data_IF_006098895213
#
_entry.id   IF_006098895213
#
_cell.length_a   1.000
_cell.length_b   1.000
_cell.length_c   1.000
_cell.angle_alpha   90.00
_cell.angle_beta   90.00
_cell.angle_gamma   90.00
#
_symmetry.space_group_name_H-M   'P 1'
#
loop_
_entity.id
_entity.type
_entity.pdbx_description
1 polymer ?
#
# COMPACT_ATOMS: atom_id res chain seq x y z
N UNK A 1 44.58 10.70 10.41
CA UNK A 1 43.82 11.06 9.47
C UNK A 1 43.07 9.82 9.11
N UNK A 2 41.85 10.14 9.15
CA UNK A 2 40.78 8.79 8.84
C UNK A 2 40.25 8.79 7.55
N UNK A 3 40.10 8.48 6.52
CA UNK A 3 40.14 8.31 5.18
C UNK A 3 38.32 8.81 5.37
N UNK A 4 38.05 9.11 4.06
CA UNK A 4 36.87 9.83 3.43
C UNK A 4 35.83 8.60 3.40
N UNK A 5 34.34 8.62 4.08
CA UNK A 5 34.10 7.29 4.17
C UNK A 5 33.45 7.23 2.80
N UNK A 6 33.58 6.47 1.72
CA UNK A 6 32.78 6.33 0.40
C UNK A 6 31.40 6.90 0.26
N UNK A 7 31.72 7.30 -1.20
CA UNK A 7 30.12 8.07 -1.47
C UNK A 7 28.99 6.67 -2.00
N UNK A 8 27.62 7.07 -1.99
CA UNK A 8 26.64 6.18 -2.08
C UNK A 8 26.99 5.21 -3.04
N UNK A 9 27.57 5.61 -4.48
CA UNK A 9 28.11 5.16 -5.69
C UNK A 9 29.31 4.90 -6.05
N UNK A 10 29.95 4.93 -5.00
CA UNK A 10 31.39 3.91 -4.92
C UNK A 10 30.90 2.46 -4.04
N UNK A 11 30.00 2.41 -3.05
CA UNK A 11 29.49 1.58 -2.42
C UNK A 11 28.94 0.45 -3.84
N UNK A 12 28.21 1.38 -4.72
CA UNK A 12 27.50 0.68 -5.21
C UNK A 12 28.03 -0.25 -6.27
N UNK A 13 29.46 -0.01 -6.89
CA UNK A 13 30.54 0.04 -7.46
C UNK A 13 31.66 -1.02 -6.92
N UNK A 14 31.44 -1.32 -5.48
CA UNK A 14 32.19 -2.55 -4.95
C UNK A 14 31.37 -4.00 -4.75
N UNK A 15 30.28 -3.48 -4.74
CA UNK A 15 28.97 -4.58 -4.06
C UNK A 15 28.91 -5.44 -5.78
N UNK A 16 28.16 -4.67 -6.91
CA UNK A 16 28.57 -4.92 -8.51
C UNK A 16 29.52 -6.45 -8.43
N UNK A 17 30.81 -6.24 -7.92
CA UNK A 17 31.49 -6.99 -7.83
C UNK A 17 32.29 -8.00 -6.99
N UNK A 18 30.99 -8.30 -6.16
CA UNK A 18 31.14 -9.67 -5.48
C UNK A 18 31.46 -11.26 -6.17
N UNK A 19 32.66 -11.56 -6.03
CA UNK A 19 32.53 -12.69 -6.72
C UNK A 19 31.31 -14.11 -5.94
N UNK A 20 31.28 -15.01 -7.05
CA UNK A 20 30.17 -15.96 -6.99
C UNK A 20 30.05 -16.84 -5.64
N UNK A 21 31.29 -16.98 -4.99
CA UNK A 21 31.38 -17.50 -3.46
C UNK A 21 31.04 -16.33 -2.33
N UNK A 22 31.14 -14.81 -2.45
CA UNK A 22 30.76 -14.28 -1.55
C UNK A 22 29.20 -14.27 -2.29
N UNK A 23 28.54 -14.17 -3.37
CA UNK A 23 27.38 -14.13 -3.48
C UNK A 23 26.41 -15.25 -2.83
N UNK A 24 26.92 -16.53 -2.91
CA UNK A 24 26.73 -17.92 -2.08
C UNK A 24 26.56 -18.00 -1.04
N UNK A 25 27.55 -17.18 0.24
CA UNK A 25 27.91 -16.92 1.60
C UNK A 25 26.36 -16.28 1.90
N UNK A 26 26.33 -14.57 1.32
CA UNK A 26 25.39 -13.99 1.46
C UNK A 26 24.01 -14.75 1.25
N UNK A 27 23.82 -14.85 0.11
CA UNK A 27 22.21 -15.56 0.01
C UNK A 27 21.69 -16.32 1.00
N UNK A 28 22.42 -17.44 1.76
CA UNK A 28 22.65 -17.98 2.59
C UNK A 28 22.44 -17.48 3.88
N UNK A 29 23.42 -16.72 4.50
CA UNK A 29 23.52 -15.93 5.36
C UNK A 29 21.88 -15.24 5.16
N UNK A 30 21.55 -14.67 4.32
CA UNK A 30 20.25 -13.70 4.04
C UNK A 30 18.94 -14.45 4.41
N UNK A 31 19.17 -15.80 3.94
CA UNK A 31 17.94 -16.58 3.38
C UNK A 31 17.82 -17.18 5.15
N UNK A 32 18.75 -17.68 5.84
CA UNK A 32 18.69 -18.35 7.18
C UNK A 32 18.34 -17.00 8.17
N UNK A 33 18.64 -16.27 7.85
CA UNK A 33 18.36 -14.96 8.70
C UNK A 33 17.08 -14.16 8.61
N UNK A 34 16.65 -14.59 7.20
CA UNK A 34 14.59 -14.57 7.01
C UNK A 34 13.93 -15.72 7.87
N UNK A 35 14.67 -17.12 7.88
CA UNK A 35 13.66 -17.99 8.27
C UNK A 35 13.77 -18.16 9.59
N UNK A 36 15.01 -18.08 10.54
CA UNK A 36 15.16 -17.72 11.58
C UNK A 36 15.34 -17.20 12.94
N UNK A 37 15.11 -15.30 12.47
CA UNK A 37 15.38 -14.01 12.96
C UNK A 37 16.56 -14.12 13.51
N UNK A 38 17.62 -14.63 13.85
CA UNK A 38 18.95 -14.72 14.85
C UNK A 38 20.00 -15.15 13.66
N UNK A 39 20.66 -13.95 14.61
CA UNK A 39 22.38 -13.72 13.95
C UNK A 39 22.65 -15.41 13.50
N UNK A 40 23.03 -15.25 12.33
CA UNK A 40 24.06 -16.35 11.87
C UNK A 40 25.66 -16.44 11.62
N UNK A 41 26.03 -17.17 12.05
CA UNK A 41 27.16 -17.71 12.29
C UNK A 41 27.70 -18.50 11.74
N UNK A 42 29.55 -18.02 11.14
CA UNK A 42 30.41 -18.75 9.89
C UNK A 42 30.01 -20.40 10.20
N UNK A 43 30.12 -21.03 11.27
CA UNK A 43 29.74 -22.01 10.92
C UNK A 43 28.45 -22.87 10.99
N UNK A 44 27.32 -22.55 11.06
CA UNK A 44 26.03 -22.54 10.57
C UNK A 44 26.25 -22.60 8.66
N UNK A 45 26.63 -21.64 8.33
CA UNK A 45 27.03 -21.21 6.82
C UNK A 45 27.55 -22.30 6.42
N UNK A 46 28.98 -22.52 6.48
CA UNK A 46 29.80 -23.86 6.27
C UNK A 46 28.99 -25.14 6.38
N UNK A 47 28.14 -25.57 6.88
CA UNK A 47 27.10 -26.77 7.09
C UNK A 47 25.93 -26.56 5.66
N UNK A 48 25.81 -25.49 5.67
CA UNK A 48 24.51 -25.94 4.84
C UNK A 48 25.06 -25.29 2.60
N UNK A 49 26.67 -24.80 3.44
CA UNK A 49 26.62 -24.53 1.57
C UNK A 49 27.46 -25.78 0.51
N UNK A 50 26.61 -26.13 -0.14
CA UNK A 50 27.05 -27.39 -1.20
C UNK A 50 28.58 -27.31 -1.21
N UNK A 51 29.25 -26.36 -0.90
CA UNK A 51 30.60 -26.52 -1.16
C UNK A 51 31.87 -26.71 0.10
N UNK A 52 32.26 -27.87 0.60
CA UNK A 52 32.79 -28.04 1.80
C UNK A 52 33.77 -26.61 2.16
N UNK A 53 33.41 -25.86 2.55
CA UNK A 53 33.86 -24.54 3.07
C UNK A 53 34.40 -24.66 4.51
N UNK A 54 35.96 -23.81 5.10
CA UNK A 54 35.75 -24.06 6.24
C UNK A 54 35.34 -23.23 7.02
N UNK A 55 34.84 -23.10 8.17
CA UNK A 55 34.28 -21.95 8.93
C UNK A 55 35.11 -21.02 9.42
N UNK A 56 36.78 -21.10 9.20
CA UNK A 56 37.55 -19.79 8.50
C UNK A 56 37.69 -19.27 7.20
N UNK A 57 37.53 -19.99 6.57
CA UNK A 57 37.17 -19.37 5.09
C UNK A 57 35.90 -18.57 4.76
N UNK A 58 34.40 -19.13 5.69
CA UNK A 58 33.19 -18.70 5.63
C UNK A 58 32.92 -16.95 6.21
N UNK A 59 34.25 -17.11 7.61
CA UNK A 59 34.46 -15.87 8.34
C UNK A 59 35.27 -14.87 8.09
N UNK A 60 36.31 -15.32 7.20
CA UNK A 60 36.55 -14.19 5.93
C UNK A 60 35.85 -13.43 5.05
N UNK A 61 34.90 -14.28 4.49
CA UNK A 61 34.41 -13.42 3.46
C UNK A 61 32.84 -12.84 4.14
N UNK A 62 32.28 -13.59 5.32
CA UNK A 62 31.63 -12.25 6.07
C UNK A 62 32.34 -10.94 6.39
N UNK A 63 33.62 -10.95 7.18
CA UNK A 63 34.06 -9.72 7.09
C UNK A 63 34.16 -9.10 6.24
N UNK A 64 34.59 -9.26 4.72
CA UNK A 64 34.48 -8.86 4.01
C UNK A 64 32.99 -7.86 3.43
N UNK A 65 32.12 -8.61 3.47
CA UNK A 65 30.83 -8.67 3.44
C UNK A 65 30.32 -7.45 4.34
N UNK A 66 30.60 -7.32 5.70
CA UNK A 66 30.47 -6.66 6.65
C UNK A 66 30.89 -5.09 6.15
N UNK A 67 32.50 -5.18 6.01
CA UNK A 67 33.27 -3.89 5.88
C UNK A 67 32.78 -3.52 4.31
N UNK A 68 32.17 -4.24 3.39
CA UNK A 68 31.20 -3.44 2.31
C UNK A 68 29.93 -3.23 2.96
N UNK A 69 29.52 -3.14 4.45
CA UNK A 69 27.94 -2.80 4.51
C UNK A 69 26.92 -3.51 4.44
N UNK A 70 27.14 -4.30 4.21
CA UNK A 70 25.92 -5.63 3.52
C UNK A 70 25.28 -6.44 4.68
N UNK A 71 26.32 -6.60 5.85
CA UNK A 71 25.89 -7.39 7.36
C UNK A 71 26.43 -6.59 8.39
N UNK A 72 26.01 -6.91 9.24
CA UNK A 72 27.15 -6.55 10.70
C UNK A 72 26.81 -7.19 11.69
N UNK A 73 27.60 -7.20 12.71
CA UNK A 73 27.20 -7.80 14.56
C UNK A 73 26.26 -7.04 15.11
N UNK A 74 25.30 -7.79 15.69
CA UNK A 74 24.60 -6.57 16.21
C UNK A 74 25.54 -7.03 18.02
N UNK A 75 26.28 -7.72 18.51
CA UNK A 75 26.91 -7.67 19.73
C UNK A 75 28.50 -8.54 19.01
N UNK A 76 29.91 -8.67 20.30
CA UNK A 76 30.70 -9.23 19.23
C UNK A 76 31.12 -10.24 19.65
N UNK A 77 30.14 -10.99 20.28
CA UNK A 77 30.34 -12.55 20.11
C UNK A 77 28.57 -13.32 19.39
N UNK A 78 28.17 -12.34 18.89
CA UNK A 78 26.60 -12.65 17.38
C UNK A 78 27.43 -12.93 16.58
N UNK A 79 26.77 -13.52 15.54
CA UNK A 79 26.64 -14.08 14.17
C UNK A 79 26.75 -12.45 13.69
N UNK A 80 26.51 -12.80 12.02
CA UNK A 80 25.71 -11.81 11.60
C UNK A 80 24.66 -11.74 10.73
N UNK A 81 23.98 -10.75 10.84
CA UNK A 81 22.45 -10.35 10.26
C UNK A 81 22.81 -8.68 9.00
N UNK A 82 22.26 -8.93 8.19
CA UNK A 82 22.19 -8.26 7.03
C UNK A 82 21.77 -6.67 7.46
N UNK A 83 23.00 -5.96 7.18
CA UNK A 83 21.84 -4.04 6.69
C UNK A 83 20.55 -4.27 6.00
N UNK A 84 19.93 -2.92 6.06
CA UNK A 84 18.52 -2.62 5.04
C UNK A 84 19.30 -2.76 4.06
N UNK A 85 20.87 -1.92 3.41
CA UNK A 85 21.33 -1.87 2.20
C UNK A 85 21.32 -3.51 1.95
N UNK A 86 22.19 -4.62 2.72
CA UNK A 86 22.09 -5.66 2.43
C UNK A 86 20.79 -6.50 2.32
N UNK A 87 19.54 -6.35 2.59
CA UNK A 87 18.14 -6.77 2.07
C UNK A 87 18.26 -6.12 0.88
N UNK A 88 18.02 -4.96 0.59
CA UNK A 88 17.92 -4.05 -0.95
C UNK A 88 18.84 -4.92 -1.83
N UNK A 89 19.71 -5.14 -1.61
CA UNK A 89 21.15 -5.30 -2.30
C UNK A 89 20.57 -7.41 -2.38
N UNK A 90 19.90 -8.01 -1.75
CA UNK A 90 19.43 -9.36 -1.66
C UNK A 90 18.27 -9.29 -2.72
N UNK A 91 17.43 -8.63 -2.53
CA UNK A 91 16.55 -8.61 -3.04
C UNK A 91 16.75 -8.26 -4.46
N UNK A 92 17.45 -7.16 -5.18
CA UNK A 92 17.43 -6.64 -6.24
C UNK A 92 18.30 -7.81 -7.15
N UNK A 93 19.27 -8.31 -6.53
CA UNK A 93 20.36 -8.77 -7.38
C UNK A 93 20.93 -10.10 -6.83
N UNK A 94 20.57 -10.94 -5.96
CA UNK A 94 21.06 -12.29 -5.27
C UNK A 94 19.59 -12.95 -5.57
N UNK A 95 18.64 -12.64 -4.55
CA UNK A 95 17.82 -13.00 -4.87
C UNK A 95 16.82 -14.25 -5.94
N UNK A 96 16.46 -15.09 -5.71
CA UNK A 96 15.82 -16.18 -6.65
C UNK A 96 13.75 -15.95 -6.54
N UNK A 97 13.43 -15.65 -7.56
CA UNK A 97 11.80 -15.16 -7.00
C UNK A 97 11.71 -16.30 -7.26
N UNK A 98 10.46 -17.07 -5.92
CA UNK A 98 10.24 -18.23 -6.05
C UNK A 98 8.77 -18.15 -6.79
N UNK A 99 8.41 -19.61 -7.14
CA UNK A 99 7.10 -19.91 -7.63
C UNK A 99 6.15 -20.33 -6.53
N UNK A 100 5.11 -19.37 -6.71
CA UNK A 100 3.80 -19.43 -5.55
C UNK A 100 3.41 -20.87 -6.20
N UNK A 101 3.05 -21.53 -4.61
CA UNK A 101 2.22 -23.31 -4.95
C UNK A 101 1.03 -22.87 -5.45
N UNK A 102 0.88 -24.37 -5.66
CA UNK A 102 -0.44 -24.52 -6.71
C UNK A 102 -1.46 -24.42 -5.53
N UNK A 103 -1.05 -24.57 -4.76
CA UNK A 103 -2.31 -24.40 -3.44
C UNK A 103 -2.63 -22.80 -2.96
N UNK A 104 -1.49 -21.69 -3.10
CA UNK A 104 -1.90 -20.67 -2.21
C UNK A 104 -2.84 -19.82 -3.85
N UNK A 105 -1.86 -20.07 -4.99
CA UNK A 105 -2.45 -19.72 -6.19
C UNK A 105 -4.37 -20.00 -6.04
N UNK A 106 -4.23 -21.71 -5.62
CA UNK A 106 -6.04 -21.93 -5.72
C UNK A 106 -6.83 -21.13 -4.83
N UNK A 107 -6.15 -21.40 -3.37
CA UNK A 107 -7.04 -20.08 -2.76
C UNK A 107 -7.28 -18.75 -3.30
N UNK A 108 -6.05 -18.09 -3.87
CA UNK A 108 -6.35 -16.90 -4.36
C UNK A 108 -7.53 -16.68 -5.23
N UNK A 109 -8.10 -17.42 -6.14
CA UNK A 109 -8.56 -17.86 -7.27
C UNK A 109 -9.75 -18.55 -6.90
N UNK A 110 -9.80 -19.50 -5.58
CA UNK A 110 -11.17 -19.01 -5.18
C UNK A 110 -11.71 -18.06 -4.40
N UNK A 111 -11.37 -17.46 -3.39
CA UNK A 111 -11.54 -16.29 -2.82
C UNK A 111 -11.90 -15.31 -3.68
N UNK A 112 -11.01 -14.94 -4.60
CA UNK A 112 -11.12 -13.71 -5.74
C UNK A 112 -12.69 -14.42 -6.64
N UNK A 113 -13.03 -15.61 -6.94
CA UNK A 113 -14.11 -16.21 -7.33
C UNK A 113 -15.59 -16.08 -6.52
N UNK A 114 -15.26 -16.32 -5.30
CA UNK A 114 -16.21 -16.67 -4.42
C UNK A 114 -16.57 -14.66 -4.33
N UNK A 115 -15.77 -13.71 -4.17
CA UNK A 115 -15.85 -12.46 -4.26
C UNK A 115 -16.99 -11.48 -5.49
N UNK A 116 -16.50 -12.37 -6.58
CA UNK A 116 -17.75 -11.79 -7.11
C UNK A 116 -19.21 -12.25 -7.70
N UNK A 117 -19.58 -12.74 -6.38
CA UNK A 117 -21.33 -12.71 -6.83
C UNK A 117 -21.79 -11.46 -5.82
N UNK A 118 -22.42 -10.91 -6.75
CA UNK A 118 -22.97 -9.20 -6.07
C UNK A 118 -22.93 -8.80 -4.85
N UNK A 119 -21.20 -8.68 -4.51
CA UNK A 119 -20.93 -7.50 -3.86
C UNK A 119 -20.01 -6.35 -3.86
N UNK A 120 -20.06 -5.39 -3.23
CA UNK A 120 -19.62 -4.41 -3.63
C UNK A 120 -18.06 -4.39 -3.75
N UNK A 121 -17.27 -3.79 -5.02
CA UNK A 121 -16.03 -3.79 -5.20
C UNK A 121 -15.39 -3.84 -3.68
N UNK A 122 -15.68 -2.43 -2.27
CA UNK A 122 -15.16 -2.02 -1.68
C UNK A 122 -14.67 -3.49 -0.57
N UNK A 123 -16.03 -4.35 -0.65
CA UNK A 123 -15.94 -5.75 0.16
C UNK A 123 -14.86 -6.70 -0.54
N UNK A 124 -15.16 -7.07 -2.33
CA UNK A 124 -13.79 -7.71 -2.68
C UNK A 124 -12.86 -7.42 -2.07
N UNK A 125 -12.38 -6.13 -2.77
CA UNK A 125 -11.16 -5.53 -1.98
C UNK A 125 -10.56 -5.79 -0.72
N UNK A 126 -11.32 -5.55 0.30
CA UNK A 126 -11.72 -6.03 1.65
C UNK A 126 -10.95 -7.27 2.00
N UNK A 127 -11.94 -8.45 1.25
CA UNK A 127 -11.75 -10.02 1.13
C UNK A 127 -10.12 -9.75 0.58
N UNK A 128 -10.09 -9.56 -0.03
CA UNK A 128 -8.79 -10.12 -0.83
C UNK A 128 -7.71 -9.32 0.13
N UNK A 129 -7.43 -7.93 0.53
CA UNK A 129 -6.91 -7.82 1.48
C UNK A 129 -6.32 -8.97 2.39
N UNK A 130 -7.36 -9.28 3.28
CA UNK A 130 -7.52 -9.92 4.35
C UNK A 130 -7.13 -11.33 3.78
N UNK A 131 -7.16 -12.35 2.99
CA UNK A 131 -7.13 -13.00 2.42
C UNK A 131 -4.95 -13.22 2.01
N UNK A 132 -4.79 -12.12 1.48
CA UNK A 132 -3.14 -11.44 1.14
C UNK A 132 -2.22 -11.19 2.52
N UNK A 133 -3.43 -10.78 3.99
CA UNK A 133 -2.49 -10.45 5.12
C UNK A 133 -2.42 -11.90 5.73
N UNK A 134 -3.47 -12.90 5.16
CA UNK A 134 -3.42 -14.16 6.38
C UNK A 134 -2.13 -15.22 5.59
N UNK A 135 -2.41 -14.92 4.24
CA UNK A 135 -1.23 -15.92 3.29
C UNK A 135 0.27 -15.53 3.71
N UNK A 136 0.79 -13.92 3.89
CA UNK A 136 1.74 -13.59 4.02
C UNK A 136 2.00 -13.10 5.85
N UNK A 137 1.10 -13.51 6.37
CA UNK A 137 1.45 -13.21 8.02
C UNK A 137 1.73 -11.65 8.04
N UNK A 138 1.43 -11.04 7.66
CA UNK A 138 1.73 -9.12 7.97
C UNK A 138 0.59 -8.18 7.20
N UNK A 139 0.32 -7.09 7.09
CA UNK A 139 -0.46 -6.23 7.20
C UNK A 139 -0.75 -6.23 5.73
N UNK A 140 -1.87 -6.54 5.30
CA UNK A 140 -2.14 -6.12 3.73
C UNK A 140 -2.85 -4.62 3.55
N UNK A 141 -2.83 -4.09 2.68
CA UNK A 141 -3.03 -2.84 2.21
C UNK A 141 -3.42 -2.82 0.50
N UNK A 142 -4.40 -1.83 0.89
CA UNK A 142 -5.42 -1.44 -0.85
C UNK A 142 -5.24 -0.32 -0.39
N UNK A 143 -5.12 1.05 -1.14
CA UNK A 143 -5.31 2.26 -2.04
C UNK A 143 -5.71 1.92 -3.53
N UNK A 144 -7.38 2.50 -3.22
CA UNK A 144 -7.94 2.52 -4.73
C UNK A 144 -9.18 3.68 -4.82
N UNK A 145 -8.98 4.47 -5.95
CA UNK A 145 -10.45 4.94 -6.27
C UNK A 145 -11.28 4.92 -5.39
N UNK A 146 -12.13 5.69 -4.61
CA UNK A 146 -14.02 5.60 -4.06
C UNK A 146 -14.22 4.98 -6.07
N UNK A 147 -15.11 3.96 -5.76
CA UNK A 147 -15.70 3.85 -6.73
C UNK A 147 -16.75 4.36 -7.14
N UNK A 148 -16.85 5.02 -8.33
CA UNK A 148 -17.52 6.33 -9.14
C UNK A 148 -18.73 5.96 -9.15
N UNK A 149 -19.70 5.33 -8.30
CA UNK A 149 -20.81 4.60 -8.63
C UNK A 149 -21.45 5.47 -9.59
N UNK A 150 -22.37 5.30 -10.01
CA UNK A 150 -23.35 5.73 -10.69
C UNK A 150 -24.73 6.29 -9.49
N UNK A 151 -24.89 7.46 -9.66
CA UNK A 151 -25.96 8.90 -8.48
C UNK A 151 -27.29 7.75 -9.16
N UNK A 152 -27.90 7.64 -8.21
CA UNK A 152 -29.27 7.64 -7.84
C UNK A 152 -30.03 8.31 -7.33
N UNK A 153 -29.29 8.79 -6.39
CA UNK A 153 -30.38 10.33 -5.67
C UNK A 153 -29.09 11.34 -4.79
N UNK A 154 -29.18 11.97 -5.06
CA UNK A 154 -28.77 13.42 -3.81
C UNK A 154 -29.85 14.06 -3.20
N UNK A 155 -29.37 14.60 -2.00
CA UNK A 155 -30.31 15.12 -0.63
C UNK A 155 -29.42 16.02 -0.10
N UNK A 156 -29.96 17.14 0.31
CA UNK A 156 -29.43 17.87 0.71
C UNK A 156 -30.58 18.39 2.10
N UNK A 157 -29.49 18.52 3.18
CA UNK A 157 -30.44 18.10 4.30
C UNK A 157 -29.68 19.76 5.41
N UNK A 158 -30.87 20.49 5.58
CA UNK A 158 -30.06 21.69 6.53
C UNK A 158 -29.82 21.07 8.29
N UNK A 159 -28.85 21.48 8.47
CA UNK A 159 -28.15 20.86 9.32
C UNK A 159 -27.75 22.35 10.65
N UNK A 160 -28.95 23.88 10.28
CA UNK A 160 -28.73 24.65 11.08
C UNK A 160 -27.85 25.97 10.38
N UNK A 161 -27.92 27.25 11.29
CA UNK A 161 -27.20 27.98 10.44
C UNK A 161 -25.84 27.97 9.60
N UNK A 162 -25.70 27.91 8.43
CA UNK A 162 -24.56 27.91 7.36
C UNK A 162 -23.87 26.60 7.37
N UNK A 163 -24.66 25.57 7.87
CA UNK A 163 -24.59 24.14 7.48
C UNK A 163 -25.31 22.97 6.84
N UNK A 164 -24.63 22.30 5.82
CA UNK A 164 -26.00 21.30 5.34
C UNK A 164 -25.43 20.12 4.98
N UNK A 165 -25.75 18.69 5.37
CA UNK A 165 -25.42 17.57 4.55
C UNK A 165 -26.14 17.30 3.60
N UNK A 166 -25.05 16.82 2.78
CA UNK A 166 -25.48 15.71 1.40
C UNK A 166 -25.17 14.76 1.28
N UNK A 167 -26.31 14.01 1.05
CA UNK A 167 -26.06 12.88 0.87
C UNK A 167 -25.99 12.32 -0.54
N UNK A 168 -25.13 11.51 -0.58
CA UNK A 168 -25.21 10.52 -2.30
C UNK A 168 -25.51 9.27 -1.87
N UNK A 169 -26.66 9.04 -2.93
CA UNK A 169 -27.18 7.28 -2.92
C UNK A 169 -26.48 6.99 -4.11
N UNK A 170 -25.62 6.06 -3.97
CA UNK A 170 -25.20 4.95 -5.45
C UNK A 170 -26.36 4.12 -5.73
N UNK A 171 -26.33 3.72 -7.36
CA UNK A 171 -26.85 2.52 -7.84
C UNK A 171 -26.76 1.12 -7.22
N UNK A 172 -25.12 0.96 -6.81
CA UNK A 172 -24.47 -0.06 -5.85
C UNK A 172 -25.31 0.17 -4.08
N UNK A 173 -25.68 1.23 -4.09
CA UNK A 173 -26.59 1.21 -2.61
C UNK A 173 -25.35 1.67 -1.89
N UNK A 174 -24.48 2.03 -2.36
CA UNK A 174 -23.65 2.94 -1.43
C UNK A 174 -24.18 4.50 -1.01
N UNK A 175 -23.95 4.71 0.06
CA UNK A 175 -24.20 6.07 0.60
C UNK A 175 -23.03 6.73 1.22
N UNK A 176 -22.67 8.03 0.73
CA UNK A 176 -22.02 8.53 1.38
C UNK A 176 -22.20 10.30 1.99
N UNK A 177 -21.98 10.46 2.87
CA UNK A 177 -22.67 12.30 3.33
C UNK A 177 -21.22 12.93 3.43
N UNK A 178 -21.53 14.61 3.43
CA UNK A 178 -20.56 15.12 3.57
C UNK A 178 -21.57 16.62 4.76
N UNK A 179 -20.77 17.04 5.58
CA UNK A 179 -21.43 18.61 5.99
C UNK A 179 -20.60 19.33 5.41
N UNK A 180 -20.96 20.49 4.44
CA UNK A 180 -21.28 21.83 3.63
C UNK A 180 -20.99 22.79 4.70
N UNK A 181 -20.46 23.42 4.08
CA UNK A 181 -20.67 25.19 4.82
C UNK A 181 -21.60 25.63 3.38
N UNK A 182 -22.66 26.34 4.00
CA UNK A 182 -23.53 26.94 2.64
C UNK A 182 -24.00 28.62 3.79
N UNK A 183 -24.49 29.28 3.06
CA UNK A 183 -24.81 30.71 3.25
C UNK A 183 -25.72 30.71 4.45
N UNK A 184 -25.78 31.31 5.51
CA UNK A 184 -27.14 31.59 6.46
C UNK A 184 -27.99 32.17 5.76
N UNK A 185 -29.29 31.87 6.64
CA UNK A 185 -30.23 32.11 6.27
C UNK A 185 -30.81 31.26 4.99
N UNK A 186 -30.44 30.09 4.75
CA UNK A 186 -31.22 29.68 3.66
C UNK A 186 -32.64 28.95 4.00
N UNK A 187 -33.45 29.40 3.10
CA UNK A 187 -34.90 28.83 3.11
C UNK A 187 -34.69 27.04 3.28
N UNK A 188 -35.86 26.64 3.56
CA UNK A 188 -35.64 24.78 3.21
C UNK A 188 -35.86 24.72 1.89
N UNK A 189 -36.60 25.31 0.99
CA UNK A 189 -37.18 25.48 -0.42
C UNK A 189 -35.96 25.28 -0.93
N UNK A 190 -34.92 26.01 -0.62
CA UNK A 190 -33.54 26.05 -1.41
C UNK A 190 -32.63 24.83 -1.56
N UNK A 191 -32.59 23.76 -0.46
CA UNK A 191 -31.85 22.70 -0.28
C UNK A 191 -32.95 21.67 -1.33
N UNK A 192 -34.40 21.85 -1.00
CA UNK A 192 -35.60 20.71 -1.78
C UNK A 192 -35.27 21.04 -3.27
N UNK A 193 -34.93 21.89 -3.45
CA UNK A 193 -34.55 22.79 -5.39
C UNK A 193 -33.53 22.00 -5.40
N UNK A 194 -32.16 22.23 -4.98
CA UNK A 194 -31.06 21.70 -5.36
C UNK A 194 -30.54 20.32 -5.24
N UNK A 195 -31.78 19.68 -4.27
CA UNK A 195 -31.55 17.96 -4.46
C UNK A 195 -32.39 17.48 -5.65
N UNK A 196 -33.63 18.24 -6.14
CA UNK A 196 -34.37 17.58 -7.33
C UNK A 196 -33.71 18.17 -8.07
N UNK A 197 -33.13 19.08 -8.70
CA UNK A 197 -32.51 19.51 -9.78
C UNK A 197 -31.20 18.49 -10.09
N UNK A 198 -30.72 18.34 -9.03
CA UNK A 198 -29.44 17.51 -9.40
C UNK A 198 -29.80 15.74 -9.22
N UNK A 199 -30.93 15.45 -8.26
CA UNK A 199 -31.43 14.54 -8.60
C UNK A 199 -32.01 13.58 -9.63
N UNK A 200 -32.65 14.79 -10.47
CA UNK A 200 -33.22 15.01 -11.60
C UNK A 200 -32.16 14.95 -12.95
N UNK A 201 -31.34 15.72 -13.18
CA UNK A 201 -30.33 15.93 -14.50
C UNK A 201 -29.13 14.80 -14.48
N UNK A 202 -28.78 14.50 -13.11
CA UNK A 202 -27.60 13.57 -12.87
C UNK A 202 -27.63 12.46 -12.52
N UNK A 203 -29.16 11.34 -12.43
CA UNK A 203 -29.34 10.15 -12.30
C UNK A 203 -28.79 9.12 -13.39
N UNK A 204 -27.91 8.24 -12.99
CA UNK A 204 -27.01 7.18 -14.20
C UNK A 204 -25.34 7.90 -14.55
N UNK A 205 -25.51 9.19 -14.10
CA UNK A 205 -24.28 9.61 -14.00
C UNK A 205 -22.94 9.58 -12.88
N UNK A 206 -21.53 9.50 -12.89
CA UNK A 206 -20.01 9.18 -11.96
C UNK A 206 -20.47 10.93 -11.23
N UNK A 207 -20.12 11.05 -10.35
CA UNK A 207 -19.63 12.04 -9.10
C UNK A 207 -18.77 12.90 -10.43
N UNK A 208 -17.77 12.37 -11.11
CA UNK A 208 -16.91 13.15 -12.21
C UNK A 208 -17.54 13.71 -13.35
N UNK A 209 -18.47 12.55 -13.67
CA UNK A 209 -19.19 13.54 -15.04
C UNK A 209 -20.29 14.74 -14.39
N UNK A 210 -20.41 14.80 -12.87
CA UNK A 210 -21.44 15.60 -12.75
C UNK A 210 -20.44 17.13 -12.10
N UNK A 211 -19.40 16.59 -11.74
CA UNK A 211 -18.35 17.59 -11.24
C UNK A 211 -17.71 18.57 -12.55
N UNK A 212 -17.97 17.93 -13.72
CA UNK A 212 -16.74 18.02 -15.06
C UNK A 212 -18.51 19.00 -15.86
N UNK A 213 -19.34 18.33 -15.85
CA UNK A 213 -21.01 19.01 -16.27
C UNK A 213 -21.25 20.65 -15.27
N UNK A 214 -20.92 20.35 -13.72
CA UNK A 214 -20.86 21.40 -12.90
C UNK A 214 -19.77 22.76 -13.56
N UNK A 215 -18.95 22.33 -13.66
CA UNK A 215 -17.48 22.93 -13.93
C UNK A 215 -17.97 23.87 -15.39
N UNK A 216 -18.45 22.82 -16.40
CA UNK A 216 -18.69 23.35 -17.92
C UNK A 216 -19.43 24.36 -18.48
N UNK A 217 -20.56 23.75 -17.57
CA UNK A 217 -21.84 24.53 -17.53
C UNK A 217 -22.58 25.57 -16.69
N UNK A 218 -21.79 26.33 -15.77
CA UNK A 218 -22.12 27.46 -14.69
C UNK A 218 -23.01 28.34 -15.00
N UNK A 219 -22.45 28.90 -16.03
CA UNK A 219 -23.59 29.85 -16.82
C UNK A 219 -24.96 29.70 -17.33
N UNK A 220 -24.87 28.28 -17.39
CA UNK A 220 -26.52 27.86 -17.69
C UNK A 220 -27.61 27.40 -16.25
N UNK A 221 -26.41 26.94 -15.55
CA UNK A 221 -27.14 26.53 -14.07
C UNK A 221 -27.57 27.87 -13.57
N UNK A 222 -26.78 28.83 -13.52
CA UNK A 222 -27.25 30.08 -13.47
C UNK A 222 -28.35 30.74 -13.70
N UNK A 223 -29.11 30.42 -14.69
CA UNK A 223 -30.35 30.82 -15.59
C UNK A 223 -31.35 29.50 -15.07
N UNK A 224 -31.24 28.45 -14.83
CA UNK A 224 -31.89 27.52 -14.67
C UNK A 224 -32.33 27.72 -12.99
N UNK A 225 -31.51 27.84 -12.07
CA UNK A 225 -31.55 28.10 -10.18
C UNK A 225 -31.43 29.65 -9.84
N UNK A 226 -31.99 29.80 -9.19
CA UNK A 226 -31.84 31.16 -8.42
C UNK A 226 -30.49 31.36 -7.94
N UNK A 227 -29.89 32.50 -7.55
CA UNK A 227 -27.95 32.15 -6.84
C UNK A 227 -27.76 31.56 -5.74
N UNK A 228 -29.32 31.54 -5.34
CA UNK A 228 -28.87 31.12 -3.89
C UNK A 228 -28.98 29.11 -3.78
N UNK A 229 -29.65 29.07 -4.55
CA UNK A 229 -29.67 27.69 -4.68
C UNK A 229 -28.24 26.98 -5.75
N UNK A 230 -27.54 27.81 -6.72
CA UNK A 230 -26.78 27.33 -7.35
C UNK A 230 -25.36 27.98 -6.42
N UNK A 231 -25.43 28.20 -5.47
CA UNK A 231 -24.89 28.36 -4.49
C UNK A 231 -24.28 27.28 -3.80
N UNK A 232 -26.04 26.42 -3.25
CA UNK A 232 -25.63 25.04 -2.77
C UNK A 232 -25.21 24.13 -3.39
N UNK A 233 -25.22 24.25 -4.69
CA UNK A 233 -24.56 22.94 -5.72
C UNK A 233 -23.40 23.22 -5.63
N UNK A 234 -23.18 24.13 -6.04
CA UNK A 234 -21.63 24.48 -5.96
C UNK A 234 -20.63 24.53 -4.76
N UNK A 235 -21.37 24.59 -3.43
CA UNK A 235 -20.32 24.16 -2.24
C UNK A 235 -20.76 22.74 -2.17
N UNK A 236 -21.77 21.84 -2.67
CA UNK A 236 -22.36 20.73 -2.33
C UNK A 236 -21.19 19.92 -3.01
N UNK A 237 -20.88 20.47 -4.46
CA UNK A 237 -20.05 19.91 -5.05
C UNK A 237 -18.93 20.07 -5.53
N UNK A 238 -18.37 21.21 -4.77
CA UNK A 238 -17.21 21.42 -5.08
C UNK A 238 -16.34 21.14 -3.71
N UNK A 239 -17.11 20.53 -2.89
CA UNK A 239 -16.56 19.50 -1.58
C UNK A 239 -15.89 18.37 -1.82
N UNK A 240 -16.67 18.12 -3.06
CA UNK A 240 -16.23 16.72 -3.54
C UNK A 240 -15.50 16.72 -4.41
N UNK A 241 -14.49 17.46 -4.64
CA UNK A 241 -13.66 18.15 -5.45
C UNK A 241 -12.57 18.68 -4.47
N UNK A 242 -12.60 18.26 -3.38
CA UNK A 242 -12.10 18.63 -2.52
C UNK A 242 -10.44 18.55 -2.70
N UNK A 243 -9.62 19.47 -2.13
CA UNK A 243 -8.13 19.95 -2.29
C UNK A 243 -7.17 19.07 -2.35
N UNK A 244 -7.20 17.97 -3.20
CA UNK A 244 -6.06 17.15 -3.09
C UNK A 244 -6.23 15.51 -3.70
N UNK A 245 -5.84 15.25 -4.18
CA UNK A 245 -5.52 13.62 -5.10
C UNK A 245 -6.10 12.49 -3.84
N UNK A 246 -5.71 13.02 -2.76
CA UNK A 246 -6.20 11.99 -1.36
C UNK A 246 -7.50 11.53 -0.78
N UNK A 247 -8.52 12.56 -1.44
CA UNK A 247 -9.76 12.42 -0.78
C UNK A 247 -10.87 11.02 -1.32
N UNK A 248 -10.11 10.93 -2.55
CA UNK A 248 -10.69 10.69 -3.74
C UNK A 248 -10.77 9.45 -3.67
N UNK A 249 -9.66 8.63 -2.84
CA UNK A 249 -9.17 7.21 -2.35
C UNK A 249 -9.39 6.87 -1.28
N UNK A 250 -9.85 4.95 -1.44
CA UNK A 250 -9.87 4.42 -0.34
C UNK A 250 -8.89 3.81 -0.08
N UNK A 251 -8.50 4.02 1.36
CA UNK A 251 -7.56 3.24 1.87
C UNK A 251 -8.07 1.81 2.98
N UNK A 252 -7.59 0.50 2.46
CA UNK A 252 -8.84 -0.57 3.26
C UNK A 252 -6.99 -0.85 3.94
N UNK A 253 -6.96 -1.36 5.22
CA UNK A 253 -5.86 -2.15 5.76
C UNK A 253 -6.51 -3.31 6.51
N UNK A 254 -6.04 -4.24 6.48
CA UNK A 254 -6.09 -5.89 7.23
C UNK A 254 -5.46 -6.09 7.61
N UNK A 255 -6.04 -7.06 8.74
CA UNK A 255 -4.42 -8.16 9.48
C UNK A 255 -3.33 -7.75 9.92
N UNK A 256 -3.52 -6.48 10.48
CA UNK A 256 -2.76 -5.64 11.44
C UNK A 256 -2.60 -6.26 12.89
N UNK A 257 -3.27 -7.43 13.05
CA UNK A 257 -2.89 -8.40 14.24
C UNK A 257 -1.81 -9.22 13.89
N UNK A 258 -1.82 -9.74 12.89
CA UNK A 258 -0.82 -10.15 11.97
C UNK A 258 0.97 -10.02 12.50
N UNK A 259 0.98 -8.89 12.47
CA UNK A 259 2.09 -8.03 12.73
C UNK A 259 2.26 -8.27 14.20
N UNK A 260 1.56 -8.96 15.13
CA UNK A 260 1.93 -8.59 16.42
C UNK A 260 2.54 -10.46 16.80
N UNK A 261 1.95 -11.05 16.43
CA UNK A 261 2.45 -12.55 16.55
C UNK A 261 3.85 -12.91 15.80
N UNK A 262 4.86 -11.97 15.00
CA UNK A 262 5.86 -12.11 14.83
C UNK A 262 7.20 -11.33 15.49
N UNK A 263 6.61 -10.64 16.59
CA UNK A 263 7.16 -9.81 17.60
C UNK A 263 7.25 -10.80 18.72
N UNK A 264 8.85 -11.45 19.73
CA UNK A 264 8.84 -11.73 20.90
C UNK A 264 9.47 -10.73 21.40
N UNK A 265 10.61 -9.97 21.45
CA UNK A 265 11.30 -9.32 21.89
C UNK A 265 10.79 -8.37 22.24
N UNK A 266 10.90 -7.07 23.53
CA UNK A 266 10.20 -6.12 24.12
C UNK A 266 10.72 -4.84 23.14
N UNK A 267 12.08 -5.07 22.21
CA UNK A 267 12.67 -4.22 21.01
C UNK A 267 11.40 -4.44 19.66
N UNK A 268 10.77 -5.47 20.09
CA UNK A 268 9.82 -5.89 18.73
C UNK A 268 8.80 -5.52 18.92
N UNK A 269 7.95 -5.15 19.88
CA UNK A 269 6.89 -4.65 20.13
C UNK A 269 7.19 -2.82 20.28
N UNK A 270 8.15 -2.44 20.35
CA UNK A 270 8.21 -1.20 20.21
C UNK A 270 8.70 -0.57 18.89
N UNK A 271 8.98 -1.47 18.02
CA UNK A 271 8.85 -1.69 16.52
C UNK A 271 7.39 -1.35 15.79
N UNK A 272 6.48 -2.53 16.47
CA UNK A 272 5.28 -3.28 16.23
C UNK A 272 4.63 -1.83 16.27
N UNK A 273 4.48 -0.96 17.94
CA UNK A 273 3.87 0.18 18.26
C UNK A 273 4.33 1.02 17.20
N UNK A 274 5.50 1.62 16.51
CA UNK A 274 5.70 2.74 15.77
C UNK A 274 4.62 2.19 14.71
N UNK A 275 4.91 1.14 14.02
CA UNK A 275 4.47 0.54 12.72
C UNK A 275 2.83 0.43 12.74
N UNK A 276 2.04 0.71 14.28
CA UNK A 276 0.84 1.16 14.23
C UNK A 276 0.84 2.55 13.92
N UNK A 277 1.67 3.07 14.43
CA UNK A 277 1.30 4.55 14.38
C UNK A 277 1.73 5.22 12.72
N UNK A 278 2.38 4.82 12.10
CA UNK A 278 2.68 4.70 10.92
C UNK A 278 1.68 4.61 10.08
N UNK A 279 0.96 3.15 10.14
CA UNK A 279 -0.49 2.95 9.43
C UNK A 279 -1.23 3.92 10.21
N UNK A 280 -1.52 4.28 10.97
CA UNK A 280 -2.40 5.30 11.43
C UNK A 280 -2.55 6.41 10.59
N UNK A 281 -1.10 6.92 10.18
CA UNK A 281 -0.92 7.66 9.57
C UNK A 281 -1.52 7.81 7.99
N UNK A 282 -2.64 7.74 7.88
CA UNK A 282 -3.46 7.46 6.92
C UNK A 282 -2.87 8.71 5.30
N UNK A 283 -2.84 9.71 5.71
CA UNK A 283 -2.65 10.57 4.80
C UNK A 283 -1.15 10.40 4.23
N UNK A 284 -0.20 10.33 4.88
CA UNK A 284 1.64 9.61 4.58
C UNK A 284 1.25 8.12 4.08
N UNK A 285 0.60 7.15 4.27
CA UNK A 285 0.49 6.43 3.51
C UNK A 285 -0.03 6.04 2.12
N UNK A 286 -1.22 6.95 2.24
CA UNK A 286 -1.95 7.17 0.87
C UNK A 286 -0.85 7.45 -0.29
N UNK A 287 -0.23 9.04 0.57
CA UNK A 287 0.74 9.39 -0.67
C UNK A 287 2.15 8.17 -1.26
N UNK A 288 2.13 7.34 -0.44
CA UNK A 288 3.37 6.34 -0.43
C UNK A 288 2.76 5.57 -2.06
N UNK A 289 1.93 5.25 -1.31
CA UNK A 289 0.61 4.05 -2.52
C UNK A 289 0.12 4.95 -3.65
N UNK A 290 0.09 6.35 -3.37
CA UNK A 290 -0.32 6.85 -4.67
C UNK A 290 0.90 7.09 -5.67
N UNK A 291 2.06 7.31 -5.08
CA UNK A 291 3.48 7.27 -5.59
C UNK A 291 3.77 5.65 -6.57
N UNK A 292 3.18 4.99 -5.54
CA UNK A 292 3.27 3.51 -6.33
C UNK A 292 2.42 3.18 -7.81
N UNK A 293 0.94 3.49 -8.05
CA UNK A 293 0.96 3.68 -9.05
C UNK A 293 1.38 4.10 -10.06
N UNK A 294 1.96 4.79 -10.15
CA UNK A 294 2.70 5.38 -11.43
C UNK A 294 3.96 4.47 -11.89
N UNK A 295 4.14 3.46 -10.87
CA UNK A 295 5.12 2.40 -11.49
C UNK A 295 4.52 0.89 -12.30
N UNK A 296 5.52 0.54 -13.12
CA UNK A 296 5.49 -0.91 -13.22
C UNK A 296 6.12 -2.32 -12.42
N UNK A 297 5.18 -2.70 -12.19
CA UNK A 297 5.38 -4.12 -11.57
C UNK A 297 5.40 -4.08 -10.10
N UNK A 298 6.35 -4.72 -9.30
CA UNK A 298 6.21 -5.03 -7.92
C UNK A 298 7.36 -3.72 -7.60
N UNK A 299 6.89 -2.66 -6.12
CA UNK A 299 7.62 -2.10 -5.69
C UNK A 299 7.88 -2.70 -4.63
N UNK A 300 9.38 -2.56 -4.43
CA UNK A 300 9.30 -3.39 -2.14
C UNK A 300 10.38 -1.49 -2.15
N UNK A 301 9.86 -1.19 -0.76
CA UNK A 301 10.54 -0.19 0.19
C UNK A 301 11.38 -0.95 1.77
N UNK A 302 12.59 -0.64 1.77
CA UNK A 302 12.68 -1.87 3.06
C UNK A 302 13.31 -0.43 4.16
N UNK A 303 12.92 -0.79 5.01
CA UNK A 303 13.21 0.24 6.44
C UNK A 303 13.81 1.87 5.68
N UNK A 304 14.69 2.06 5.86
CA UNK A 304 15.21 3.40 6.00
C UNK A 304 14.28 4.39 4.37
N UNK A 305 14.39 3.34 3.96
CA UNK A 305 14.00 3.72 2.25
C UNK A 305 13.03 4.84 1.93
N UNK A 306 11.99 4.71 3.05
CA UNK A 306 11.14 5.31 3.16
C UNK A 306 10.93 6.46 4.41
N UNK A 307 10.52 7.60 4.04
CA UNK A 307 10.35 8.07 5.07
C UNK A 307 9.43 7.83 6.55
N UNK A 308 8.02 7.22 5.91
CA UNK A 308 6.91 6.87 6.92
C UNK A 308 7.42 6.00 7.73
N UNK A 309 8.33 4.68 7.17
CA UNK A 309 8.78 3.22 8.11
C UNK A 309 10.03 3.67 8.36
N UNK A 310 10.39 4.64 8.14
CA UNK A 310 12.44 5.05 8.59
C UNK A 310 12.41 4.77 10.46
N UNK A 311 11.67 4.81 11.16
CA UNK A 311 11.15 4.15 12.78
C UNK A 311 10.90 3.36 13.23
N UNK A 312 10.19 2.48 12.63
CA UNK A 312 9.58 1.79 12.86
C UNK A 312 10.25 0.14 12.29
N UNK A 313 11.23 0.63 11.15
CA UNK A 313 12.22 -0.62 10.48
C UNK A 313 11.45 -1.35 9.92
N UNK A 314 10.38 -0.77 9.74
CA UNK A 314 9.15 -1.81 8.13
C UNK A 314 9.50 -1.60 7.04
N UNK A 315 9.21 -2.65 6.53
CA UNK A 315 9.24 -3.03 4.92
C UNK A 315 7.57 -2.88 4.30
N UNK A 316 7.50 -2.41 3.13
CA UNK A 316 6.12 -2.44 2.10
C UNK A 316 6.61 -2.74 1.01
N UNK A 317 5.61 -3.80 0.32
CA UNK A 317 5.34 -4.29 -1.08
C UNK A 317 4.56 -3.99 -2.00
N UNK A 318 4.05 -3.37 -2.67
CA UNK A 318 3.14 -3.14 -3.46
C UNK A 318 3.07 -3.22 -4.98
N UNK A 319 2.22 -3.28 -5.24
CA UNK A 319 1.94 -3.82 -7.27
C UNK A 319 0.67 -2.64 -7.62
N UNK A 320 0.77 -1.92 -8.30
CA UNK A 320 -0.74 -1.27 -9.15
C UNK A 320 -1.34 -2.61 -9.32
N UNK A 321 -2.71 -3.02 -9.45
CA UNK A 321 -3.64 -3.37 -10.33
C UNK A 321 -4.39 -3.13 -11.79
N UNK A 322 -4.42 -3.57 -12.30
CA UNK A 322 -5.61 -3.22 -13.96
C UNK A 322 -6.70 -3.57 -13.61
N UNK A 323 -7.43 -3.18 -14.33
CA UNK A 323 -9.11 -3.42 -15.28
C UNK A 323 -8.92 -4.49 -16.06
N UNK A 324 -9.41 -5.09 -16.83
CA UNK A 324 -9.77 -5.69 -18.20
C UNK A 324 -9.26 -4.56 -19.28
N UNK A 325 -9.62 -3.31 -18.80
CA UNK A 325 -8.70 -2.25 -19.98
C UNK A 325 -7.56 -2.14 -20.04
N UNK A 326 -6.63 -2.34 -19.13
CA UNK A 326 -5.28 -1.90 -18.35
C UNK A 326 -5.08 -1.45 -17.92
N UNK A 327 -5.76 -0.42 -17.81
CA UNK A 327 -6.29 0.96 -16.77
C UNK A 327 -5.65 0.83 -15.26
N UNK A 328 -5.10 1.64 -14.94
CA UNK A 328 -4.81 0.96 -13.41
C UNK A 328 -5.55 1.62 -12.60
N UNK A 329 -5.99 1.02 -11.66
CA UNK A 329 -7.08 1.44 -10.79
C UNK A 329 -7.03 1.44 -9.33
N UNK A 330 -5.45 1.04 -9.01
CA UNK A 330 -5.38 1.15 -7.49
C UNK A 330 -3.67 0.73 -7.63
N UNK A 331 -3.67 0.51 -6.23
CA UNK A 331 -2.31 -0.24 -5.73
C UNK A 331 -2.67 -1.38 -4.19
N UNK A 332 -2.22 -2.07 -4.58
CA UNK A 332 -2.40 -3.51 -3.39
C UNK A 332 -0.69 -3.86 -2.81
N UNK A 333 -0.70 -4.31 -1.48
CA UNK A 333 0.14 -4.71 -1.23
C UNK A 333 0.02 -5.27 0.49
N UNK A 334 1.55 -5.25 0.65
CA UNK A 334 1.64 -5.56 2.22
C UNK A 334 2.80 -4.68 2.98
N UNK A 335 2.32 -4.81 4.17
CA UNK A 335 3.15 -4.23 4.97
C UNK A 335 4.07 -4.91 5.92
N UNK A 336 4.80 -4.82 6.33
CA UNK A 336 5.62 -5.86 7.68
C UNK A 336 6.97 -5.76 7.99
N UNK A 337 7.91 -6.38 8.87
CA UNK A 337 8.84 -6.17 9.05
C UNK A 337 10.03 -6.70 8.28
N UNK A 338 10.97 -6.14 8.76
CA UNK A 338 12.10 -6.17 7.21
C UNK A 338 12.58 -7.33 7.15
N UNK A 339 12.04 -8.25 7.84
CA UNK A 339 12.40 -9.69 8.13
C UNK A 339 11.29 -10.65 7.42
N UNK A 340 10.85 -10.21 6.17
CA UNK A 340 9.93 -10.98 5.41
C UNK A 340 10.11 -11.99 4.56
N UNK A 341 10.00 -12.94 4.29
CA UNK A 341 10.00 -13.92 3.33
C UNK A 341 9.71 -13.06 1.75
N UNK A 342 10.99 -12.26 1.20
CA UNK A 342 10.56 -11.38 -0.30
C UNK A 342 10.41 -12.37 -1.36
N UNK A 343 11.15 -13.52 -1.08
CA UNK A 343 10.99 -14.71 -2.29
C UNK A 343 9.42 -15.06 -2.76
N UNK A 344 8.87 -15.51 -1.30
CA UNK A 344 7.52 -16.20 -1.44
C UNK A 344 6.38 -14.90 -1.65
N UNK A 345 6.42 -13.70 -1.00
CA UNK A 345 5.50 -12.84 -0.89
C UNK A 345 5.57 -11.61 -1.91
N UNK A 346 6.36 -11.60 -2.76
CA UNK A 346 6.57 -10.71 -3.77
C UNK A 346 5.12 -11.43 -5.44
N UNK A 347 5.75 -12.61 -5.30
CA UNK A 347 4.49 -13.03 -6.47
C UNK A 347 3.49 -13.43 -5.90
N UNK A 348 3.38 -13.22 -4.31
CA UNK A 348 1.57 -13.47 -3.89
C UNK A 348 0.90 -12.31 -4.29
N UNK A 349 1.53 -10.94 -3.98
CA UNK A 349 1.16 -9.71 -3.92
C UNK A 349 1.10 -9.52 -5.71
N UNK A 350 1.74 -10.02 -6.54
CA UNK A 350 1.54 -9.34 -8.00
C UNK A 350 0.55 -10.69 -8.38
N UNK A 351 0.73 -11.70 -7.73
CA UNK A 351 -0.45 -12.69 -8.42
C UNK A 351 -2.07 -12.26 -8.48
N UNK A 352 -2.03 -11.22 -6.81
CA UNK A 352 -3.10 -11.25 -6.10
C UNK A 352 -3.78 -9.88 -6.83
N UNK A 353 -3.14 -9.36 -6.90
CA UNK A 353 -3.01 -8.00 -8.00
C UNK A 353 -3.80 -8.18 -9.29
N UNK A 354 -3.41 -9.13 -10.00
CA UNK A 354 -3.55 -9.53 -11.36
C UNK A 354 -4.93 -10.49 -10.97
N UNK A 355 -5.46 -10.99 -10.22
CA UNK A 355 -6.32 -11.66 -9.85
C UNK A 355 -7.36 -10.74 -9.79
N UNK A 356 -7.54 -9.75 -8.73
CA UNK A 356 -8.12 -8.47 -8.97
C UNK A 356 -8.64 -7.91 -10.22
N UNK A 357 -7.62 -7.53 -10.37
CA UNK A 357 -7.68 -6.55 -11.42
C UNK A 357 -8.56 -7.30 -12.71
N UNK A 358 -8.52 -8.66 -12.80
CA UNK A 358 -9.58 -9.47 -14.03
C UNK A 358 -10.88 -9.29 -13.33
N UNK A 359 -11.53 -9.49 -12.13
CA UNK A 359 -12.97 -8.91 -11.76
C UNK A 359 -13.61 -7.08 -11.68
N UNK A 360 -12.30 -6.63 -12.36
CA UNK A 360 -12.82 -5.32 -12.31
C UNK A 360 -13.36 -4.69 -13.63
N UNK A 361 -14.28 -4.63 -14.29
CA UNK A 361 -14.08 -4.20 -15.66
C UNK A 361 -15.06 -2.83 -15.64
#
# INVERSE_FOLDING_TARGET
MIPPKPTSEERLTGIAGLDQRSRDIFRRLVDTYLATGEPVGSRTIARILPQNLSPASVRNVMMDLEDSGLIFSPHTSAGRIPTEQGLRFFVDAVMEVGAMSTDERARIDAQVAASNRQRRVEDMLGEATTLLSGLSHCAGVILAPKMNSRLKHIEFVNLGPGRALVILVGEDGSVENRVIEVPRGLPPSTFAQASNYLSTRFQGKTIDEVQRFVRDEMESLRRELDEVSVRVVESGIGQWSGEGDLDDKTLIVRGQANLIENGTAAADLERIRRLFEDIENKKELVQLLGAAEQGEGVRIFIGSENRLFSLSGSSIIVTPFRNAEEKIVGVMGIIGPTRMNYARIIPMVDYTAKAIGRLLT
#
